data_IF_364424544470
#
_entry.id   IF_364424544470
#
_cell.length_a   1.000
_cell.length_b   1.000
_cell.length_c   1.000
_cell.angle_alpha   90.00
_cell.angle_beta   90.00
_cell.angle_gamma   90.00
#
_symmetry.space_group_name_H-M   'P 1'
#
loop_
_entity.id
_entity.type
_entity.pdbx_description
1 polymer ?
#
# COMPACT_ATOMS: atom_id res chain seq x y z
N UNK A 1 -8.62 -19.67 -17.05
CA UNK A 1 -7.43 -19.21 -15.72
C UNK A 1 -7.91 -20.32 -14.74
N UNK A 2 -7.21 -21.28 -14.04
CA UNK A 2 -7.25 -22.48 -13.20
C UNK A 2 -7.71 -21.05 -11.70
N UNK A 3 -8.51 -21.11 -10.75
CA UNK A 3 -8.33 -20.38 -9.51
C UNK A 3 -7.82 -21.09 -8.73
N UNK A 4 -6.83 -20.14 -7.85
CA UNK A 4 -6.49 -20.75 -6.60
C UNK A 4 -7.63 -21.00 -5.35
N UNK A 5 -7.66 -21.99 -5.39
CA UNK A 5 -9.16 -22.82 -4.10
C UNK A 5 -8.50 -23.11 -2.70
N UNK A 6 -7.17 -23.44 -2.64
CA UNK A 6 -6.13 -23.92 -1.71
C UNK A 6 -5.30 -23.03 -0.99
N UNK A 7 -5.77 -22.92 0.37
CA UNK A 7 -4.76 -21.77 0.92
C UNK A 7 -3.70 -22.10 1.58
N UNK A 8 -3.50 -23.31 1.20
CA UNK A 8 -1.84 -24.67 1.65
C UNK A 8 -1.56 -23.67 0.12
N UNK A 9 -1.33 -23.49 -1.06
CA UNK A 9 -1.05 -23.17 -2.21
C UNK A 9 0.49 -22.08 -1.59
N UNK A 10 1.35 -22.38 -2.17
CA UNK A 10 3.08 -22.04 -1.64
C UNK A 10 3.08 -20.55 -2.29
N UNK A 11 2.44 -19.95 -3.08
CA UNK A 11 2.20 -18.15 -3.75
C UNK A 11 1.56 -17.51 -2.29
N UNK A 12 0.13 -18.49 -2.21
CA UNK A 12 -0.92 -17.90 -1.41
C UNK A 12 0.16 -17.84 0.24
N UNK A 13 0.59 -18.70 0.80
CA UNK A 13 1.55 -18.87 1.91
C UNK A 13 2.76 -17.72 1.70
N UNK A 14 3.34 -17.13 0.92
CA UNK A 14 4.37 -16.26 0.70
C UNK A 14 3.26 -14.81 0.72
N UNK A 15 2.40 -14.59 0.22
CA UNK A 15 1.63 -12.97 0.12
C UNK A 15 1.35 -13.15 1.74
N UNK A 16 0.77 -14.02 2.36
CA UNK A 16 0.64 -13.97 3.71
C UNK A 16 1.90 -13.48 4.66
N UNK A 17 3.06 -13.82 3.94
CA UNK A 17 4.46 -13.37 4.40
C UNK A 17 4.28 -11.97 4.32
N UNK A 18 4.03 -11.23 2.71
CA UNK A 18 3.88 -10.51 2.96
C UNK A 18 3.57 -9.34 3.50
N UNK A 19 2.13 -10.26 3.90
CA UNK A 19 0.91 -9.44 4.49
C UNK A 19 1.87 -8.61 5.95
N UNK A 20 2.37 -9.62 6.41
CA UNK A 20 2.34 -9.72 7.94
C UNK A 20 4.24 -9.57 8.43
N UNK A 21 4.94 -9.45 7.56
CA UNK A 21 6.48 -9.05 7.99
C UNK A 21 7.07 -8.36 7.10
N UNK A 22 7.66 -6.63 7.47
CA UNK A 22 8.40 -6.04 7.56
C UNK A 22 9.23 -6.46 6.46
N UNK A 23 10.51 -7.26 7.00
CA UNK A 23 11.40 -7.92 6.35
C UNK A 23 11.12 -9.03 5.12
N UNK A 24 10.28 -9.37 4.43
CA UNK A 24 9.71 -10.25 3.64
C UNK A 24 8.93 -9.11 2.36
N UNK A 25 8.63 -8.07 2.70
CA UNK A 25 8.37 -7.17 1.98
C UNK A 25 9.54 -6.12 1.52
N UNK A 26 10.70 -6.09 2.71
CA UNK A 26 11.62 -5.45 2.15
C UNK A 26 12.77 -6.30 1.31
N UNK A 27 12.55 -7.64 1.43
CA UNK A 27 13.23 -8.42 0.87
C UNK A 27 12.65 -8.97 -0.56
N UNK A 28 11.30 -8.86 -1.02
CA UNK A 28 10.88 -9.03 -2.31
C UNK A 28 10.78 -7.77 -2.72
N UNK A 29 10.79 -6.68 -2.41
CA UNK A 29 10.13 -5.04 -2.70
C UNK A 29 8.93 -5.46 -3.32
N UNK A 30 7.86 -6.06 -2.45
CA UNK A 30 6.43 -6.53 -2.93
C UNK A 30 5.57 -5.84 -1.44
N UNK A 31 4.18 -5.64 -1.52
CA UNK A 31 3.36 -5.29 -0.44
C UNK A 31 2.29 -5.61 -1.14
N UNK A 32 1.20 -5.91 -0.13
CA UNK A 32 -0.14 -6.19 -0.71
C UNK A 32 -1.54 -4.96 -0.55
N UNK A 33 -2.05 -5.02 -1.20
CA UNK A 33 -2.84 -3.33 -1.06
C UNK A 33 -4.46 -4.17 -1.16
N UNK A 34 -5.60 -4.11 -0.37
CA UNK A 34 -6.72 -4.82 -0.05
C UNK A 34 -7.65 -3.14 -0.31
N UNK A 35 -8.43 -3.74 -1.56
CA UNK A 35 -9.78 -2.71 -1.69
C UNK A 35 -9.80 -2.11 -2.71
N UNK A 36 -10.78 -1.63 -3.32
CA UNK A 36 -10.83 -0.94 -4.96
C UNK A 36 -10.29 0.34 -4.69
N UNK A 37 -10.75 1.02 -3.43
CA UNK A 37 -10.16 2.75 -3.06
C UNK A 37 -8.48 2.77 -3.02
N UNK A 38 -8.44 1.65 -1.95
CA UNK A 38 -6.61 1.68 -1.92
C UNK A 38 -6.02 1.59 -3.34
N UNK A 39 -6.66 0.47 -4.02
CA UNK A 39 -6.10 0.28 -5.36
C UNK A 39 -5.96 1.64 -6.24
N UNK A 40 -7.15 1.81 -6.33
CA UNK A 40 -7.01 2.91 -7.33
C UNK A 40 -6.39 4.39 -6.83
N UNK A 41 -6.33 4.76 -5.72
CA UNK A 41 -5.10 5.35 -5.13
C UNK A 41 -3.66 5.17 -5.29
N UNK A 42 -3.22 4.20 -5.19
CA UNK A 42 -2.23 3.42 -5.50
C UNK A 42 -1.86 3.73 -7.47
N UNK A 43 -2.72 3.31 -7.91
CA UNK A 43 -2.87 3.47 -9.30
C UNK A 43 -2.29 5.00 -9.83
N UNK A 44 -3.14 5.97 -9.00
CA UNK A 44 -2.89 7.26 -9.05
C UNK A 44 -1.57 7.85 -8.85
N UNK A 45 -1.37 7.27 -7.58
CA UNK A 45 0.37 7.68 -7.07
C UNK A 45 1.29 6.57 -7.69
N UNK A 46 1.38 6.03 -8.90
CA UNK A 46 2.31 5.83 -9.64
C UNK A 46 3.06 4.58 -9.49
N UNK A 47 2.18 3.72 -8.50
CA UNK A 47 2.88 2.10 -8.19
C UNK A 47 2.57 1.25 -9.26
N UNK A 48 3.59 0.60 -9.65
CA UNK A 48 3.35 -0.54 -10.49
C UNK A 48 3.28 -1.90 -9.57
N UNK A 49 2.56 -2.44 -10.37
CA UNK A 49 1.82 -3.56 -10.13
C UNK A 49 2.30 -5.18 -10.36
N UNK A 50 1.87 -5.94 -9.89
CA UNK A 50 2.54 -7.42 -10.09
C UNK A 50 1.81 -8.45 -10.20
N UNK A 51 0.28 -8.67 -9.46
CA UNK A 51 0.00 -9.28 -9.81
C UNK A 51 -1.93 -9.05 -8.75
N UNK A 52 -2.70 -8.96 -9.19
CA UNK A 52 -4.24 -8.63 -8.78
C UNK A 52 -4.90 -10.46 -8.55
N UNK A 53 -5.24 -10.67 -7.34
CA UNK A 53 -6.04 -11.77 -6.70
C UNK A 53 -7.27 -10.90 -6.35
N UNK A 54 -8.36 -11.90 -7.12
CA UNK A 54 -9.76 -11.60 -6.50
C UNK A 54 -10.88 -12.68 -6.83
N UNK A 55 -11.89 -12.07 -6.21
CA UNK A 55 -12.76 -13.12 -6.07
C UNK A 55 -14.05 -13.01 -7.30
N UNK A 56 -14.17 -14.07 -7.40
CA UNK A 56 -15.34 -13.83 -8.83
C UNK A 56 -17.34 -13.30 -7.91
N UNK A 57 -17.35 -13.68 -6.92
CA UNK A 57 -18.48 -13.46 -6.32
C UNK A 57 -18.48 -12.03 -5.96
N UNK A 58 -17.98 -11.24 -5.79
CA UNK A 58 -17.81 -9.59 -5.05
C UNK A 58 -17.28 -8.82 -6.41
N UNK A 59 -16.05 -9.06 -7.06
CA UNK A 59 -15.39 -8.65 -8.51
C UNK A 59 -15.64 -9.41 -9.62
N UNK A 60 -16.31 -8.48 -10.78
CA UNK A 60 -16.05 -9.66 -11.84
C UNK A 60 -14.28 -9.05 -12.62
N UNK A 61 -13.96 -10.16 -13.12
CA UNK A 61 -12.87 -10.07 -14.26
C UNK A 61 -13.10 -8.41 -15.12
N UNK A 62 -13.70 -7.43 -15.72
CA UNK A 62 -14.25 -6.88 -16.92
C UNK A 62 -13.78 -5.75 -15.75
N UNK A 63 -14.30 -5.26 -14.23
CA UNK A 63 -13.84 -4.50 -13.14
C UNK A 63 -12.71 -4.47 -13.21
N UNK A 64 -11.69 -5.14 -13.06
CA UNK A 64 -10.42 -5.66 -13.15
C UNK A 64 -9.86 -4.70 -14.27
N UNK A 65 -10.10 -5.56 -15.71
CA UNK A 65 -9.77 -4.74 -16.74
C UNK A 65 -9.99 -3.65 -16.86
N UNK A 66 -10.78 -2.63 -16.18
CA UNK A 66 -11.16 -1.71 -16.66
C UNK A 66 -10.27 -0.53 -15.45
N UNK A 67 -9.66 -1.10 -14.05
CA UNK A 67 -8.76 -0.41 -13.35
C UNK A 67 -7.64 -0.58 -13.59
N UNK A 68 -7.12 -1.24 -14.16
CA UNK A 68 -5.59 -1.76 -14.48
C UNK A 68 -5.16 -1.33 -16.19
N UNK A 69 -6.27 -1.01 -16.84
CA UNK A 69 -5.56 -0.69 -18.47
C UNK A 69 -5.18 -2.13 -19.29
N UNK A 70 -5.94 -3.40 -18.88
CA UNK A 70 -5.26 -4.71 -19.82
C UNK A 70 -4.28 -5.93 -19.28
N UNK A 71 -3.44 -4.88 -18.86
CA UNK A 71 -1.75 -5.37 -18.52
C UNK A 71 -1.56 -6.48 -17.75
N UNK A 72 -2.03 -6.73 -16.36
CA UNK A 72 -2.16 -6.78 -15.43
C UNK A 72 -2.23 -8.53 -15.16
N UNK A 73 -1.19 -9.12 -14.41
CA UNK A 73 -1.69 -10.90 -13.96
C UNK A 73 -2.75 -10.78 -13.44
N UNK A 74 -3.52 -11.84 -13.44
CA UNK A 74 -5.14 -11.96 -13.01
C UNK A 74 -4.95 -12.98 -11.99
N UNK A 75 -5.35 -12.98 -11.16
CA UNK A 75 -5.44 -14.17 -10.61
C UNK A 75 -6.88 -14.67 -9.41
N UNK A 76 -7.99 -15.28 -9.91
CA UNK A 76 -8.91 -15.69 -9.27
C UNK A 76 -8.84 -16.60 -8.28
N UNK A 77 -9.42 -16.39 -7.09
CA UNK A 77 -9.00 -16.95 -6.05
C UNK A 77 -10.70 -16.99 -5.25
N UNK A 78 -10.81 -18.36 -4.64
CA UNK A 78 -11.76 -18.99 -3.55
C UNK A 78 -11.99 -17.75 -2.35
N UNK A 79 -13.49 -17.92 -1.79
CA UNK A 79 -13.90 -16.97 -1.20
C UNK A 79 -13.18 -17.42 0.18
N UNK A 80 -13.10 -18.51 0.30
CA UNK A 80 -12.03 -18.62 1.72
C UNK A 80 -10.40 -18.24 1.78
N UNK A 81 -9.59 -18.52 0.44
CA UNK A 81 -8.36 -17.96 -0.24
C UNK A 81 -8.44 -16.42 0.18
N UNK A 82 -9.25 -15.71 -0.16
CA UNK A 82 -9.55 -14.17 -0.20
C UNK A 82 -9.56 -13.82 1.15
N UNK A 83 -10.52 -14.53 1.96
CA UNK A 83 -10.88 -14.08 3.33
C UNK A 83 -9.46 -14.59 3.81
N UNK A 84 -8.51 -15.71 3.83
CA UNK A 84 -7.18 -16.01 4.80
C UNK A 84 -6.58 -14.32 4.11
N UNK A 85 -6.65 -14.00 3.22
CA UNK A 85 -5.56 -13.17 2.77
C UNK A 85 -6.14 -11.49 2.89
N UNK A 86 -7.14 -11.53 3.47
CA UNK A 86 -8.15 -10.14 3.68
C UNK A 86 -7.33 -9.83 5.04
N UNK A 87 -7.29 -8.18 5.19
CA UNK A 87 -7.09 -7.95 6.30
C UNK A 87 -8.62 -7.38 7.07
N UNK A 88 -8.94 -7.24 6.55
CA UNK A 88 -10.61 -6.69 6.85
C UNK A 88 -11.37 -7.61 7.01
N UNK A 89 -12.53 -7.71 7.84
CA UNK A 89 -13.57 -8.20 8.26
C UNK A 89 -14.52 -8.16 6.87
N UNK A 90 -14.63 -7.09 6.07
CA UNK A 90 -15.30 -6.54 5.32
C UNK A 90 -14.60 -6.47 3.84
N UNK A 91 -14.88 -7.70 3.11
CA UNK A 91 -14.66 -7.73 1.91
C UNK A 91 -14.70 -7.57 0.57
N UNK A 92 -14.18 -6.43 -0.41
CA UNK A 92 -14.16 -5.74 -1.40
C UNK A 92 -13.89 -7.06 -2.69
N UNK A 93 -13.35 -8.22 -2.12
CA UNK A 93 -13.20 -9.07 -3.19
C UNK A 93 -11.58 -9.08 -3.90
N UNK A 94 -11.17 -8.08 -3.67
CA UNK A 94 -9.40 -7.33 -4.78
C UNK A 94 -8.47 -7.27 -3.62
N UNK A 95 -7.32 -7.68 -3.65
CA UNK A 95 -6.17 -7.83 -3.36
C UNK A 95 -5.45 -7.54 -4.76
N UNK A 96 -4.68 -6.54 -4.47
CA UNK A 96 -3.32 -6.28 -5.07
C UNK A 96 -1.89 -6.49 -4.91
N UNK A 97 -0.90 -7.04 -5.85
CA UNK A 97 0.29 -7.43 -4.97
C UNK A 97 1.31 -6.23 -6.06
N UNK A 98 1.99 -5.26 -5.28
CA UNK A 98 2.34 -4.20 -5.72
C UNK A 98 3.64 -3.93 -4.96
N UNK A 99 4.92 -3.04 -6.26
CA UNK A 99 6.15 -2.62 -6.20
C UNK A 99 6.13 -2.01 -4.70
N UNK A 100 7.41 -1.94 -4.09
CA UNK A 100 7.45 -0.70 -2.84
C UNK A 100 7.95 0.32 -3.76
N UNK A 101 7.76 1.61 -3.55
CA UNK A 101 8.70 2.70 -3.76
C UNK A 101 9.94 3.33 -2.62
N UNK A 102 11.33 3.80 -3.35
CA UNK A 102 12.09 4.38 -2.17
C UNK A 102 11.44 5.81 -1.44
N UNK A 103 11.19 5.63 -0.44
CA UNK A 103 10.51 6.63 0.54
C UNK A 103 11.90 8.05 0.54
N UNK A 104 12.99 7.68 0.25
CA UNK A 104 14.48 8.41 0.33
C UNK A 104 14.07 9.88 0.16
N UNK A 105 14.38 10.67 1.36
CA UNK A 105 14.61 12.07 1.48
C UNK A 105 15.01 12.89 0.06
N UNK A 106 15.77 12.82 -0.52
CA UNK A 106 16.50 13.04 -2.07
C UNK A 106 15.18 12.66 -3.23
N UNK A 107 14.18 11.95 -3.30
CA UNK A 107 12.64 11.53 -3.87
C UNK A 107 11.86 12.43 -3.59
N UNK A 108 12.18 13.52 -2.35
CA UNK A 108 11.05 14.79 -2.50
C UNK A 108 11.32 15.93 -3.55
N UNK A 109 10.31 16.50 -4.19
CA UNK A 109 10.28 17.63 -5.17
C UNK A 109 9.34 18.59 -4.68
N UNK A 110 9.94 19.98 -5.01
CA UNK A 110 8.53 20.61 -4.45
C UNK A 110 8.71 21.51 -5.87
N UNK A 111 7.26 22.22 -5.73
CA UNK A 111 6.94 23.12 -7.01
C UNK A 111 7.11 24.17 -6.50
N UNK A 112 6.73 24.57 -5.11
CA UNK A 112 6.88 25.76 -4.89
C UNK A 112 7.72 26.30 -4.38
N UNK A 113 8.41 27.81 -3.98
CA UNK A 113 9.80 28.32 -3.09
C UNK A 113 9.35 28.43 -1.55
N UNK A 114 8.01 27.97 -1.21
CA UNK A 114 7.35 28.00 0.20
C UNK A 114 6.49 26.73 0.71
N UNK A 115 7.12 25.50 0.35
CA UNK A 115 6.29 24.53 0.82
C UNK A 115 5.50 24.62 2.36
N UNK A 116 5.07 23.63 2.25
CA UNK A 116 4.51 23.42 3.71
C UNK A 116 5.08 21.76 4.02
N UNK A 117 5.25 21.48 4.75
CA UNK A 117 5.79 19.99 5.60
C UNK A 117 5.20 19.89 6.77
N UNK A 118 5.09 17.76 6.77
CA UNK A 118 4.73 17.81 8.50
C UNK A 118 5.82 16.73 8.47
N UNK A 119 6.11 16.86 9.65
CA UNK A 119 7.47 16.38 9.95
C UNK A 119 7.19 15.47 10.83
N UNK A 120 7.27 14.14 11.74
CA UNK A 120 6.50 13.49 13.00
C UNK A 120 7.75 12.68 12.94
N UNK A 121 8.41 12.91 14.27
CA UNK A 121 9.06 11.82 14.99
C UNK A 121 9.13 10.85 15.48
N UNK A 122 9.54 9.99 15.07
CA UNK A 122 9.49 8.51 15.53
C UNK A 122 8.29 8.12 16.08
N UNK A 123 7.12 8.10 14.94
CA UNK A 123 5.72 7.62 15.09
C UNK A 123 5.91 6.24 14.81
N UNK A 124 5.35 5.79 15.97
CA UNK A 124 5.60 4.42 16.51
C UNK A 124 4.73 2.99 15.81
N UNK A 125 3.25 3.96 16.18
CA UNK A 125 1.73 3.62 16.21
C UNK A 125 1.45 3.24 14.59
N UNK A 126 0.97 1.96 13.68
CA UNK A 126 0.72 2.21 12.61
C UNK A 126 -0.52 3.28 12.26
N UNK A 127 -1.46 2.84 13.03
CA UNK A 127 -2.84 3.84 12.88
C UNK A 127 -2.50 5.47 12.98
N UNK A 128 -1.28 5.96 14.13
CA UNK A 128 -0.68 7.08 13.93
C UNK A 128 -0.80 7.57 12.61
N UNK A 129 0.22 6.60 12.35
CA UNK A 129 0.98 6.97 10.90
C UNK A 129 0.16 7.59 9.76
N UNK A 130 -0.96 6.48 10.07
CA UNK A 130 -2.16 6.50 8.78
C UNK A 130 -2.71 7.75 8.89
N UNK A 131 -3.41 8.09 10.17
CA UNK A 131 -4.16 9.69 10.43
C UNK A 131 -3.74 10.78 10.31
N UNK A 132 -1.96 10.70 9.98
CA UNK A 132 -1.19 11.59 9.94
C UNK A 132 -1.24 11.97 8.39
N UNK A 133 -1.09 11.06 7.71
CA UNK A 133 -1.46 11.39 6.15
C UNK A 133 -2.28 11.46 5.90
N UNK A 134 -3.34 11.31 6.24
CA UNK A 134 -5.01 11.43 5.95
C UNK A 134 -5.10 12.86 6.34
N UNK A 135 -4.39 13.54 6.89
CA UNK A 135 -4.61 15.11 7.82
C UNK A 135 -3.60 15.96 6.90
N UNK A 136 -2.47 15.24 6.30
CA UNK A 136 -1.52 16.01 5.44
C UNK A 136 -2.27 16.12 3.71
N UNK A 137 -3.27 14.71 3.48
CA UNK A 137 -3.82 14.93 2.45
C UNK A 137 -4.61 15.87 1.81
N UNK A 138 -5.67 16.07 3.34
CA UNK A 138 -7.01 16.94 3.58
C UNK A 138 -6.21 18.25 3.51
N UNK A 139 -5.21 18.75 4.33
CA UNK A 139 -4.51 20.12 4.42
C UNK A 139 -3.83 20.27 3.14
N UNK A 140 -3.59 19.55 2.63
CA UNK A 140 -3.14 19.74 1.08
C UNK A 140 -1.35 20.02 1.63
N UNK A 141 -0.74 19.28 2.31
CA UNK A 141 0.37 19.69 2.57
C UNK A 141 1.67 19.16 1.51
N UNK A 142 2.22 19.73 1.14
CA UNK A 142 3.25 19.02 0.10
C UNK A 142 4.81 17.97 0.45
N UNK A 143 4.64 17.59 1.48
CA UNK A 143 5.05 16.40 1.80
C UNK A 143 5.14 16.08 3.18
N UNK A 144 5.19 15.08 3.45
CA UNK A 144 5.19 14.46 4.93
C UNK A 144 6.59 13.52 5.27
N UNK A 145 7.21 14.05 6.29
CA UNK A 145 8.60 13.33 6.34
C UNK A 145 8.47 12.43 7.90
N UNK A 146 8.96 11.19 7.56
CA UNK A 146 8.70 10.79 8.82
C UNK A 146 10.19 10.48 9.26
N UNK A 147 10.51 10.93 10.52
CA UNK A 147 12.03 10.65 11.43
C UNK A 147 11.77 9.74 12.17
N UNK A 148 13.35 9.40 11.89
CA UNK A 148 13.67 7.66 12.56
C UNK A 148 12.20 6.70 12.12
N UNK A 149 11.83 6.52 11.49
CA UNK A 149 10.73 5.54 11.39
C UNK A 149 10.60 4.09 12.49
N UNK A 150 9.69 4.01 12.94
CA UNK A 150 9.98 2.47 13.80
C UNK A 150 9.09 1.66 13.32
N UNK A 151 8.48 1.91 12.27
CA UNK A 151 7.56 0.83 11.51
C UNK A 151 7.82 0.66 10.00
N UNK A 152 7.58 -0.14 9.31
CA UNK A 152 7.69 -0.26 7.65
C UNK A 152 6.29 0.41 7.30
N UNK A 153 6.21 1.53 6.31
CA UNK A 153 5.45 2.20 6.03
C UNK A 153 4.25 1.10 4.94
N UNK A 154 4.68 0.60 4.12
CA UNK A 154 3.98 -0.35 3.77
C UNK A 154 3.01 -1.60 4.33
N UNK A 155 3.35 -1.39 5.90
CA UNK A 155 2.09 -2.33 6.97
C UNK A 155 0.61 -2.17 6.40
N UNK A 156 -0.06 -2.80 6.38
CA UNK A 156 -1.41 -2.83 6.11
C UNK A 156 -2.51 -2.10 6.70
N UNK A 157 -2.28 -1.78 8.27
CA UNK A 157 -2.57 -0.95 9.36
C UNK A 157 -2.39 0.52 8.72
N UNK A 158 -1.12 0.72 8.12
CA UNK A 158 -1.11 1.93 7.72
C UNK A 158 -1.79 2.17 6.61
N UNK A 159 -1.51 1.26 5.25
CA UNK A 159 -2.61 1.97 4.33
C UNK A 159 -4.33 2.05 4.35
N UNK A 160 -4.30 0.52 5.53
CA UNK A 160 -5.99 0.91 5.90
C UNK A 160 -6.39 2.36 6.38
N UNK A 161 -5.59 2.33 7.71
CA UNK A 161 -5.93 3.81 8.43
C UNK A 161 -5.63 5.03 7.67
N UNK A 162 -4.66 5.21 7.00
CA UNK A 162 -4.78 6.50 6.01
C UNK A 162 -5.19 6.59 4.63
N UNK A 163 -6.22 5.68 4.56
CA UNK A 163 -7.46 5.57 3.54
C UNK A 163 -7.20 5.07 2.27
N UNK A 164 -5.63 4.64 1.92
CA UNK A 164 -4.95 5.11 0.74
C UNK A 164 -3.93 6.17 0.57
N UNK A 165 -3.89 7.55 1.35
CA UNK A 165 -3.45 8.65 1.37
C UNK A 165 -1.94 8.22 1.30
N UNK A 166 -1.21 6.69 1.68
CA UNK A 166 0.01 6.82 1.78
C UNK A 166 0.64 6.94 -0.23
N UNK A 167 -0.17 6.95 -0.76
CA UNK A 167 0.25 6.14 -2.24
C UNK A 167 0.06 7.76 -2.94
N UNK A 168 -0.72 8.68 -2.17
CA UNK A 168 -1.20 9.93 -3.13
C UNK A 168 0.03 11.15 -2.55
N UNK A 169 0.67 11.07 -1.26
CA UNK A 169 1.56 12.00 -0.31
C UNK A 169 2.82 11.94 -1.01
N UNK A 170 3.62 12.99 -1.11
CA UNK A 170 5.04 12.98 -0.93
C UNK A 170 5.52 12.60 0.26
N UNK A 171 6.10 11.34 0.42
CA UNK A 171 6.52 11.06 1.62
C UNK A 171 7.78 10.92 1.33
N UNK A 172 8.75 11.39 2.43
CA UNK A 172 10.31 11.12 3.23
C UNK A 172 10.51 10.32 4.43
N UNK A 173 11.47 9.83 4.32
CA UNK A 173 11.99 9.40 5.76
C UNK A 173 13.13 8.88 5.55
N UNK A 174 13.58 10.10 6.96
CA UNK A 174 15.41 9.67 7.21
C UNK A 174 15.55 9.71 8.60
N UNK A 175 17.03 10.36 9.42
CA UNK A 175 17.00 10.33 10.45
C UNK A 175 17.10 11.66 10.69
N UNK A 176 16.84 12.18 12.19
CA UNK A 176 16.23 13.61 12.76
C UNK A 176 17.61 14.37 12.03
N UNK A 177 18.48 13.78 12.36
CA UNK A 177 19.98 14.55 11.38
C UNK A 177 19.89 15.26 10.21
N UNK A 178 19.45 14.29 9.22
CA UNK A 178 19.27 14.36 8.02
C UNK A 178 18.41 15.08 7.12
N UNK A 179 17.23 15.33 8.29
CA UNK A 179 16.18 15.84 8.01
C UNK A 179 16.05 17.72 8.10
N UNK A 180 17.28 18.02 9.32
CA UNK A 180 17.99 19.10 10.18
C UNK A 180 18.68 20.04 9.28
N UNK A 181 19.99 18.53 8.48
CA UNK A 181 20.87 19.89 7.73
C UNK A 181 20.56 19.38 6.13
#
# INVERSE_FOLDING_TARGET
MKAITSTQNTYIKNLLKLQEKARERKKQGLFLIEGKREIFLAIKGNYSFDTVLYNADFVSENEILHLFNENINRIEVSKEVYQKLAYRDATEGIIAVAKTKDFSLKNIQFKNDTPLILVAEAPEKPGNIGALLRTADAANIDAVIIANPKTDLYNANIIRSSVGCIFTNQIGTGTSKEIID
#
